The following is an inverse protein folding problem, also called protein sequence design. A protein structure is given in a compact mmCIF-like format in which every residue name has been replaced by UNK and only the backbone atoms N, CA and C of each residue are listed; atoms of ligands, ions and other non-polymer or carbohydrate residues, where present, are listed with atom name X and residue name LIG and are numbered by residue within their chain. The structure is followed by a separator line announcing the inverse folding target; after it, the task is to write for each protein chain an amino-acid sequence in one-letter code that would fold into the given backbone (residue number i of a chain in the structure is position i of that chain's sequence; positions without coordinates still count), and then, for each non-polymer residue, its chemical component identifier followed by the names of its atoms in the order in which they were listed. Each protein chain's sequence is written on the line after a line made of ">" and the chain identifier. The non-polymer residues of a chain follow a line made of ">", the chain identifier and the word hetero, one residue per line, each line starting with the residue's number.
data_IF_731574490038
#
_entry.id   IF_731574490038
#
_cell.length_a   1.000
_cell.length_b   1.000
_cell.length_c   1.000
_cell.angle_alpha   90.00
_cell.angle_beta   90.00
_cell.angle_gamma   90.00
#
_symmetry.space_group_name_H-M   'P 1'
#
loop_
_entity.id
_entity.type
_entity.pdbx_description
1 polymer ?
#
# COMPACT_ATOMS: atom_id res chain seq x y z
N UNK A 1 -56.74 2.17 23.94
CA UNK A 1 -54.93 2.34 23.96
C UNK A 1 -54.33 3.18 22.59
N UNK A 2 -54.96 4.67 23.27
CA UNK A 2 -54.58 5.34 21.99
C UNK A 2 -52.87 5.86 22.51
N UNK A 3 -52.45 5.26 20.72
CA UNK A 3 -51.12 5.82 20.74
C UNK A 3 -50.80 7.58 20.97
N UNK A 4 -49.97 8.00 21.81
CA UNK A 4 -49.80 9.19 22.50
C UNK A 4 -49.69 9.87 20.68
N UNK A 5 -50.58 10.90 20.86
CA UNK A 5 -50.19 11.50 18.83
C UNK A 5 -48.82 12.50 19.02
N UNK A 6 -48.31 12.79 20.07
CA UNK A 6 -46.29 12.52 19.43
C UNK A 6 -45.68 11.27 19.34
N UNK A 7 -45.98 10.39 19.37
CA UNK A 7 -45.43 8.62 18.96
C UNK A 7 -45.96 9.12 17.18
N UNK A 8 -47.11 9.30 17.04
CA UNK A 8 -47.41 9.40 15.70
C UNK A 8 -46.70 10.63 14.78
N UNK A 9 -46.44 11.96 15.12
CA UNK A 9 -45.79 12.67 15.02
C UNK A 9 -44.61 12.54 14.65
N UNK A 10 -43.90 11.79 15.50
CA UNK A 10 -42.39 11.18 15.18
C UNK A 10 -42.12 10.12 13.96
N UNK A 11 -43.39 9.41 14.45
CA UNK A 11 -43.31 7.89 12.80
C UNK A 11 -43.71 8.99 11.61
N UNK A 12 -44.44 9.66 11.16
CA UNK A 12 -44.83 10.52 10.23
C UNK A 12 -43.49 11.16 9.60
N UNK A 13 -42.83 12.02 10.84
CA UNK A 13 -41.44 12.48 10.41
C UNK A 13 -40.65 11.86 10.02
N UNK A 14 -40.35 10.91 10.45
CA UNK A 14 -39.23 9.82 10.21
C UNK A 14 -39.50 9.32 8.59
N UNK A 15 -40.99 8.91 8.35
CA UNK A 15 -41.14 8.38 7.16
C UNK A 15 -41.13 9.32 5.85
N UNK A 16 -41.42 10.21 6.44
CA UNK A 16 -41.10 11.78 5.46
C UNK A 16 -39.54 12.14 5.30
N UNK A 17 -38.44 12.34 6.37
CA UNK A 17 -37.14 11.85 6.14
C UNK A 17 -36.42 11.21 5.56
N UNK A 18 -37.13 9.48 5.66
CA UNK A 18 -36.69 8.25 4.49
C UNK A 18 -37.05 7.96 3.39
N UNK A 19 -38.10 8.97 3.01
CA UNK A 19 -38.83 9.03 1.85
C UNK A 19 -37.78 9.85 1.03
N UNK A 20 -37.64 11.52 1.74
CA UNK A 20 -36.61 12.08 0.93
C UNK A 20 -35.01 11.68 1.17
N UNK A 21 -34.93 10.97 1.68
CA UNK A 21 -33.63 10.41 1.63
C UNK A 21 -33.44 9.09 0.62
N UNK A 22 -34.43 8.24 0.41
CA UNK A 22 -34.54 7.43 -0.22
C UNK A 22 -34.47 7.89 -1.73
N UNK A 23 -35.21 9.49 -1.84
CA UNK A 23 -35.79 9.95 -2.86
C UNK A 23 -34.18 10.90 -3.70
N UNK A 24 -33.79 10.86 -2.02
CA UNK A 24 -32.03 11.79 -2.76
C UNK A 24 -30.65 10.33 -3.37
N UNK A 25 -31.45 9.47 -2.52
CA UNK A 25 -30.50 7.67 -3.28
C UNK A 25 -30.66 7.93 -4.41
N UNK A 26 -32.23 7.42 -4.71
CA UNK A 26 -32.53 7.49 -6.10
C UNK A 26 -32.26 8.05 -7.19
N UNK A 27 -32.02 9.27 -6.81
CA UNK A 27 -31.90 10.44 -7.82
C UNK A 27 -30.59 10.55 -8.32
N UNK A 28 -29.36 10.64 -6.69
CA UNK A 28 -27.42 10.37 -6.80
C UNK A 28 -27.39 9.39 -7.86
N UNK A 29 -28.31 7.90 -7.32
CA UNK A 29 -27.91 6.55 -8.25
C UNK A 29 -28.45 6.56 -9.64
N UNK A 30 -29.63 7.12 -10.00
CA UNK A 30 -29.82 7.34 -11.46
C UNK A 30 -29.69 8.69 -11.79
N UNK A 31 -29.33 9.60 -11.53
CA UNK A 31 -28.37 10.63 -12.42
C UNK A 31 -26.62 10.22 -12.67
N UNK A 32 -27.25 8.82 -12.85
CA UNK A 32 -25.52 8.64 -13.55
C UNK A 32 -24.96 9.36 -14.41
N UNK A 33 -23.77 9.94 -14.02
CA UNK A 33 -22.90 10.91 -14.73
C UNK A 33 -21.77 10.27 -15.35
N UNK A 34 -21.97 8.61 -15.83
CA UNK A 34 -21.38 8.06 -16.07
C UNK A 34 -20.87 8.38 -17.98
N UNK A 35 -20.94 9.69 -18.58
CA UNK A 35 -20.62 10.59 -19.33
C UNK A 35 -20.81 11.82 -19.55
N UNK A 36 -21.42 12.81 -18.54
CA UNK A 36 -21.33 13.98 -18.91
C UNK A 36 -19.89 14.41 -17.99
N UNK A 37 -18.85 14.72 -19.01
CA UNK A 37 -17.58 15.23 -18.39
C UNK A 37 -17.89 16.80 -17.99
N UNK A 38 -17.93 16.75 -16.71
CA UNK A 38 -18.57 17.92 -15.65
C UNK A 38 -17.40 18.84 -16.19
N UNK A 39 -17.83 19.42 -16.65
CA UNK A 39 -17.06 21.01 -17.27
C UNK A 39 -17.60 21.61 -16.13
N UNK A 40 -16.98 22.09 -14.68
CA UNK A 40 -17.41 22.60 -13.14
C UNK A 40 -15.88 23.38 -14.17
N UNK A 41 -16.01 24.83 -14.29
CA UNK A 41 -15.12 25.73 -14.81
C UNK A 41 -14.56 25.54 -15.86
N UNK A 42 -14.10 24.94 -17.04
CA UNK A 42 -13.93 24.45 -18.03
C UNK A 42 -12.90 23.32 -17.98
N UNK A 43 -13.09 22.71 -16.46
CA UNK A 43 -11.63 21.34 -16.45
C UNK A 43 -12.13 20.30 -17.39
N UNK A 44 -11.84 19.19 -17.61
CA UNK A 44 -11.62 18.16 -17.51
C UNK A 44 -11.49 17.08 -17.27
N UNK A 45 -12.14 16.71 -16.13
CA UNK A 45 -11.67 15.97 -14.78
C UNK A 45 -12.20 14.56 -15.02
N UNK A 46 -11.04 13.68 -14.50
CA UNK A 46 -11.12 12.27 -14.60
C UNK A 46 -12.76 11.63 -14.71
N UNK A 47 -13.40 10.53 -15.38
CA UNK A 47 -14.60 9.68 -15.11
C UNK A 47 -14.51 9.38 -13.64
N UNK A 48 -16.26 9.91 -12.76
CA UNK A 48 -16.37 9.57 -11.64
C UNK A 48 -17.55 9.01 -11.38
N UNK A 49 -17.48 8.21 -10.42
CA UNK A 49 -19.02 7.11 -10.11
C UNK A 49 -19.83 8.29 -9.60
N UNK A 50 -21.03 7.87 -9.46
CA UNK A 50 -21.91 8.74 -8.06
C UNK A 50 -21.20 8.62 -6.85
N UNK A 51 -22.08 10.04 -6.32
CA UNK A 51 -21.66 10.68 -5.20
C UNK A 51 -22.52 10.64 -4.46
N UNK A 52 -22.55 10.25 -2.89
CA UNK A 52 -23.77 11.09 -2.07
C UNK A 52 -23.50 12.27 -1.64
N UNK A 53 -24.75 12.57 -0.70
CA UNK A 53 -23.94 14.39 -0.09
C UNK A 53 -23.24 14.07 1.36
N UNK A 54 -22.55 15.14 1.15
CA UNK A 54 -21.75 15.07 2.31
C UNK A 54 -20.51 13.51 2.27
N UNK A 55 -20.68 12.45 2.37
CA UNK A 55 -20.06 11.06 2.52
C UNK A 55 -19.42 11.23 1.27
N UNK A 56 -20.23 11.98 0.07
CA UNK A 56 -19.03 11.36 -1.28
C UNK A 56 -18.98 10.11 -1.59
N UNK A 57 -18.34 9.25 -2.18
CA UNK A 57 -17.99 8.42 -2.89
C UNK A 57 -16.91 6.90 -1.39
N UNK A 58 -16.99 7.35 -0.25
CA UNK A 58 -16.56 6.49 0.51
C UNK A 58 -17.40 5.13 0.83
N UNK A 59 -19.05 5.74 0.39
CA UNK A 59 -19.80 4.22 0.61
C UNK A 59 -19.64 3.22 -0.35
N UNK A 60 -19.05 3.46 -1.87
CA UNK A 60 -17.89 2.42 -2.32
C UNK A 60 -16.90 1.08 -1.92
N UNK A 61 -16.27 1.72 -1.15
CA UNK A 61 -15.50 1.19 -0.14
C UNK A 61 -15.94 0.11 0.70
N UNK A 62 -17.31 0.11 1.06
CA UNK A 62 -17.53 -0.80 2.67
C UNK A 62 -17.86 -2.32 1.75
N UNK A 63 -16.76 -3.50 3.15
CA UNK A 63 -17.57 -4.59 2.54
C UNK A 63 -15.99 -5.07 1.10
N UNK A 64 -14.86 -4.52 1.29
CA UNK A 64 -14.19 -5.15 0.63
C UNK A 64 -12.80 -4.29 0.99
N UNK A 65 -11.72 -5.15 0.48
CA UNK A 65 -10.04 -3.96 0.88
C UNK A 65 -10.29 -3.12 0.00
N UNK A 66 -9.77 -1.85 0.23
CA UNK A 66 -10.20 -0.77 -0.54
C UNK A 66 -9.30 -0.81 -2.14
N UNK A 67 -8.36 -1.55 -1.94
CA UNK A 67 -7.73 -0.80 -3.37
C UNK A 67 -8.41 -2.01 -4.32
N UNK A 68 -9.15 -3.56 -3.73
CA UNK A 68 -10.47 -4.20 -4.56
C UNK A 68 -11.46 -3.80 -5.05
N UNK A 69 -11.84 -2.72 -3.91
CA UNK A 69 -13.06 -2.06 -4.02
C UNK A 69 -12.71 -0.84 -5.23
N UNK A 70 -11.86 -0.52 -5.01
CA UNK A 70 -11.24 0.55 -6.06
C UNK A 70 -10.73 0.02 -7.50
N UNK A 71 -10.49 -0.93 -7.76
CA UNK A 71 -10.25 -1.56 -9.00
C UNK A 71 -11.67 -2.20 -9.96
N UNK A 72 -12.49 -2.48 -8.72
CA UNK A 72 -13.70 -2.96 -9.07
C UNK A 72 -14.56 -2.17 -9.88
N UNK A 73 -14.55 -0.61 -8.80
CA UNK A 73 -14.96 0.55 -9.81
C UNK A 73 -14.70 0.99 -10.53
N UNK A 74 -13.04 0.91 -11.17
CA UNK A 74 -12.60 0.89 -12.22
C UNK A 74 -13.11 0.55 -13.02
N UNK A 75 -12.93 -0.36 -13.15
CA UNK A 75 -13.53 -1.58 -14.02
C UNK A 75 -14.99 -1.28 -14.91
N UNK A 76 -16.30 -1.38 -13.17
CA UNK A 76 -17.45 -0.89 -13.42
C UNK A 76 -17.84 -0.06 -14.49
N UNK A 77 -17.19 1.06 -14.46
CA UNK A 77 -17.44 2.29 -14.34
C UNK A 77 -17.05 2.70 -16.08
N UNK A 78 -15.52 1.91 -16.34
CA UNK A 78 -14.89 1.97 -17.93
C UNK A 78 -13.69 3.14 -17.71
N UNK A 79 -13.38 3.37 -16.08
CA UNK A 79 -12.38 4.02 -16.28
C UNK A 79 -10.91 3.65 -15.57
N UNK A 80 -10.80 2.26 -16.39
CA UNK A 80 -9.57 1.49 -16.19
C UNK A 80 -8.15 2.12 -15.38
N UNK A 81 -8.01 3.53 -16.04
CA UNK A 81 -6.19 4.47 -16.32
C UNK A 81 -6.37 5.26 -14.61
N UNK A 82 -7.60 6.27 -14.60
CA UNK A 82 -7.77 7.45 -13.78
C UNK A 82 -9.31 7.31 -13.54
N UNK A 83 -9.34 7.90 -11.79
CA UNK A 83 -10.53 7.84 -11.94
C UNK A 83 -10.55 9.19 -10.53
N UNK A 84 -11.69 9.98 -10.67
CA UNK A 84 -12.13 10.91 -9.50
C UNK A 84 -12.96 10.44 -8.61
N UNK A 85 -12.96 10.07 -7.36
CA UNK A 85 -13.58 10.20 -6.57
C UNK A 85 -13.52 11.62 -5.67
N UNK A 86 -14.70 11.53 -4.23
CA UNK A 86 -14.78 12.31 -3.32
C UNK A 86 -14.85 11.33 -1.64
N UNK A 87 -13.79 11.70 -0.77
CA UNK A 87 -14.46 11.37 0.49
C UNK A 87 -14.43 12.50 1.30
N UNK A 88 -15.79 12.33 1.96
CA UNK A 88 -16.08 13.62 2.31
C UNK A 88 -15.92 15.08 1.48
N UNK A 89 -15.08 16.01 1.67
CA UNK A 89 -14.84 16.93 0.90
C UNK A 89 -13.52 16.93 0.58
N UNK A 90 -12.87 15.85 0.66
CA UNK A 90 -11.08 15.87 -0.25
C UNK A 90 -11.60 14.93 -1.58
N UNK A 91 -11.27 15.71 -2.56
CA UNK A 91 -10.74 15.14 -4.23
C UNK A 91 -9.79 13.85 -3.95
N UNK A 92 -10.11 13.05 -4.58
CA UNK A 92 -9.02 12.23 -4.72
C UNK A 92 -9.01 11.59 -6.01
N UNK A 93 -7.63 11.52 -6.44
CA UNK A 93 -7.64 10.65 -7.86
C UNK A 93 -7.13 9.33 -7.84
N UNK A 94 -7.36 8.25 -8.32
CA UNK A 94 -6.82 6.74 -8.42
C UNK A 94 -6.28 6.79 -9.73
N UNK A 95 -5.00 6.17 -9.75
CA UNK A 95 -4.78 5.84 -10.58
C UNK A 95 -4.40 4.79 -10.60
N UNK A 96 -4.54 4.03 -11.38
CA UNK A 96 -4.42 2.18 -11.80
C UNK A 96 -4.34 1.54 -12.90
N UNK A 97 -3.12 2.27 -13.60
CA UNK A 97 -2.42 2.21 -14.95
C UNK A 97 -1.08 1.98 -15.18
N UNK A 98 0.21 1.62 -15.77
CA UNK A 98 1.32 1.56 -15.57
C UNK A 98 1.67 3.09 -15.91
N UNK A 99 0.94 3.70 -16.76
CA UNK A 99 0.97 4.87 -17.90
C UNK A 99 0.67 5.90 -17.30
N UNK A 100 -0.75 5.62 -16.42
CA UNK A 100 -1.08 7.12 -15.25
C UNK A 100 0.21 7.32 -14.62
N UNK A 101 0.33 6.17 -13.78
CA UNK A 101 1.50 6.19 -12.59
C UNK A 101 2.72 6.82 -13.33
N UNK A 102 3.33 6.45 -14.49
CA UNK A 102 4.56 6.52 -15.02
C UNK A 102 4.18 8.52 -15.17
N UNK A 103 3.19 8.89 -15.47
CA UNK A 103 2.90 10.90 -15.38
C UNK A 103 2.94 11.17 -14.43
N UNK A 104 2.31 10.51 -13.26
CA UNK A 104 2.37 11.21 -12.36
C UNK A 104 3.53 11.30 -11.15
N UNK A 105 4.60 9.95 -11.14
CA UNK A 105 5.06 10.00 -10.91
C UNK A 105 6.50 9.77 -11.10
N UNK A 106 6.82 10.38 -12.72
CA UNK A 106 7.92 10.52 -13.24
C UNK A 106 7.79 12.02 -14.23
N UNK A 107 6.65 12.12 -14.93
CA UNK A 107 6.62 12.89 -15.62
C UNK A 107 6.31 14.66 -15.20
N UNK A 108 5.38 13.96 -14.26
CA UNK A 108 4.70 15.49 -13.19
C UNK A 108 5.14 15.51 -11.73
N UNK A 109 6.01 14.49 -11.28
CA UNK A 109 6.41 14.18 -10.25
C UNK A 109 6.60 15.59 -9.32
N UNK A 110 7.37 16.71 -9.58
CA UNK A 110 7.33 17.92 -9.30
C UNK A 110 6.07 18.45 -8.50
N UNK A 111 4.99 18.23 -8.83
CA UNK A 111 3.61 18.93 -9.05
C UNK A 111 2.35 17.40 -8.03
N UNK A 112 3.05 16.49 -7.94
CA UNK A 112 2.38 15.21 -7.02
C UNK A 112 3.48 14.88 -5.78
N UNK A 113 4.91 15.56 -5.55
CA UNK A 113 5.69 14.89 -4.54
C UNK A 113 5.40 15.23 -2.91
N UNK A 114 4.51 16.26 -2.97
CA UNK A 114 4.02 16.65 -1.92
C UNK A 114 2.89 15.55 -1.12
N UNK A 115 2.95 14.98 0.31
CA UNK A 115 2.17 14.24 1.18
C UNK A 115 0.90 14.97 1.24
N UNK A 116 -0.37 14.42 1.45
CA UNK A 116 -1.41 15.31 2.49
C UNK A 116 -1.10 15.43 3.36
N UNK A 117 -1.84 16.18 4.48
CA UNK A 117 -1.50 16.73 5.70
C UNK A 117 -2.93 16.44 6.27
N UNK A 118 -3.23 15.31 6.16
CA UNK A 118 -4.39 14.42 7.33
C UNK A 118 -4.55 15.03 8.97
N UNK A 119 -5.26 15.00 9.76
CA UNK A 119 -5.08 15.09 10.50
C UNK A 119 -4.56 14.04 11.70
N UNK A 120 -4.53 12.79 10.51
CA UNK A 120 -3.65 11.08 11.32
C UNK A 120 -2.38 11.28 10.90
N UNK A 121 -2.16 11.92 9.69
CA UNK A 121 -0.55 12.32 9.10
C UNK A 121 0.10 12.95 10.40
N UNK A 122 -0.59 14.50 10.63
CA UNK A 122 0.22 14.97 11.46
C UNK A 122 0.47 14.51 13.16
N UNK A 123 -0.46 13.85 13.06
CA UNK A 123 -0.49 13.01 14.33
C UNK A 123 0.37 11.97 14.83
N UNK A 124 0.62 11.02 13.38
CA UNK A 124 0.98 9.95 13.21
C UNK A 124 2.65 10.07 13.38
N UNK A 125 3.18 11.49 12.66
CA UNK A 125 4.34 12.15 12.27
C UNK A 125 4.73 13.02 13.04
N UNK A 126 4.27 13.21 14.27
CA UNK A 126 4.42 14.11 15.53
C UNK A 126 5.05 15.37 14.99
N UNK A 127 3.47 16.28 13.78
CA UNK A 127 3.92 17.53 13.37
C UNK A 127 4.97 17.10 12.15
N UNK A 128 5.42 16.42 11.53
CA UNK A 128 6.09 16.30 10.26
C UNK A 128 7.34 15.87 10.54
N UNK A 129 8.27 15.28 11.93
CA UNK A 129 9.31 14.57 12.24
C UNK A 129 9.62 13.13 11.19
N UNK A 130 8.50 12.69 10.40
CA UNK A 130 8.58 11.61 9.60
C UNK A 130 9.18 11.53 8.47
N UNK A 131 9.80 10.81 7.93
CA UNK A 131 10.61 10.83 6.30
C UNK A 131 9.36 10.75 5.11
N UNK A 132 8.48 9.64 5.25
CA UNK A 132 7.64 9.25 4.33
C UNK A 132 6.36 9.78 4.13
N UNK A 133 6.22 10.62 4.79
CA UNK A 133 5.02 11.59 5.07
C UNK A 133 5.05 12.80 5.39
N UNK A 134 6.31 12.98 5.17
CA UNK A 134 6.78 14.43 5.35
C UNK A 134 6.20 15.45 3.90
N UNK A 135 6.20 16.88 3.95
CA UNK A 135 6.08 17.39 2.68
C UNK A 135 6.99 17.90 2.23
N UNK A 136 6.91 17.92 0.19
CA UNK A 136 7.96 18.06 0.05
C UNK A 136 8.86 19.56 0.42
N UNK A 137 9.46 19.56 0.93
CA UNK A 137 10.27 20.81 0.61
C UNK A 137 11.91 20.24 1.39
N UNK A 138 12.48 21.48 1.98
CA UNK A 138 14.05 21.59 2.12
C UNK A 138 14.57 20.69 3.16
N UNK A 139 13.51 20.77 4.36
CA UNK A 139 13.27 19.80 5.46
C UNK A 139 13.20 18.27 4.99
N UNK A 140 12.22 18.04 4.19
CA UNK A 140 12.14 16.88 3.51
C UNK A 140 13.49 15.94 2.73
N UNK A 141 13.96 17.23 1.92
CA UNK A 141 15.22 17.12 0.82
C UNK A 141 16.47 16.39 1.49
N UNK A 142 16.42 17.60 3.26
CA UNK A 142 17.61 17.33 4.13
C UNK A 142 17.53 15.68 5.04
N UNK A 143 16.32 15.47 4.93
CA UNK A 143 16.10 14.20 5.52
C UNK A 143 16.52 12.59 5.00
N UNK A 144 15.97 12.72 3.63
CA UNK A 144 16.22 11.61 2.61
C UNK A 144 17.84 12.08 2.11
N UNK A 145 18.26 13.09 2.26
CA UNK A 145 19.80 12.67 1.64
C UNK A 145 20.53 12.42 3.47
N UNK A 146 20.27 13.04 4.55
CA UNK A 146 20.91 12.39 5.86
C UNK A 146 21.10 10.54 5.51
N UNK A 147 19.06 10.00 5.18
CA UNK A 147 19.13 8.68 5.45
C UNK A 147 19.79 8.05 4.24
N UNK A 148 19.87 8.82 2.96
CA UNK A 148 20.78 7.70 2.05
C UNK A 148 22.03 7.69 2.48
N UNK A 149 22.69 8.86 2.92
CA UNK A 149 24.16 8.67 3.35
C UNK A 149 24.49 7.79 4.63
N UNK A 150 23.94 8.06 5.61
CA UNK A 150 24.07 7.88 6.65
C UNK A 150 23.36 6.14 6.91
N UNK A 151 22.57 6.10 7.01
CA UNK A 151 21.84 4.89 6.84
C UNK A 151 21.56 3.48 6.01
N UNK A 152 21.52 4.63 4.70
CA UNK A 152 21.37 3.31 3.72
C UNK A 152 22.37 3.61 2.73
N UNK A 153 23.66 3.69 3.05
CA UNK A 153 24.69 3.68 1.66
C UNK A 153 25.08 2.32 1.84
N UNK A 154 25.79 2.36 0.72
CA UNK A 154 26.25 0.34 0.38
C UNK A 154 27.49 0.20 1.55
N UNK A 155 28.05 1.23 2.44
CA UNK A 155 29.12 0.86 3.27
C UNK A 155 28.39 0.43 4.23
N UNK A 156 27.49 1.37 4.67
CA UNK A 156 26.53 0.95 6.13
C UNK A 156 25.38 -0.08 5.65
N UNK A 157 25.17 -0.67 4.64
CA UNK A 157 24.46 -1.55 4.50
C UNK A 157 25.71 -2.95 4.65
N UNK A 158 26.67 -3.17 4.01
CA UNK A 158 27.15 -3.92 4.05
C UNK A 158 27.93 -4.22 5.66
N UNK A 159 28.07 -2.76 6.22
CA UNK A 159 28.49 -2.80 7.58
C UNK A 159 27.61 -4.13 8.66
N UNK A 160 26.37 -4.06 8.39
CA UNK A 160 25.36 -4.75 9.22
C UNK A 160 24.99 -6.79 8.41
N UNK A 161 25.80 -6.86 7.27
CA UNK A 161 26.02 -7.93 6.83
C UNK A 161 26.23 -9.43 8.42
N UNK A 162 26.97 -9.11 9.08
CA UNK A 162 27.15 -10.15 9.86
C UNK A 162 26.14 -10.34 10.89
N UNK A 163 25.12 -9.27 10.98
CA UNK A 163 23.76 -9.39 11.81
C UNK A 163 23.31 -10.14 11.30
N UNK A 164 22.74 -9.56 9.76
CA UNK A 164 21.61 -10.73 8.77
C UNK A 164 22.12 -11.61 9.04
N UNK A 165 23.08 -12.03 8.62
CA UNK A 165 23.63 -13.83 8.47
C UNK A 165 23.59 -14.70 10.14
N UNK A 166 23.48 -13.63 11.10
CA UNK A 166 23.94 -14.63 12.37
C UNK A 166 21.99 -14.62 12.81
N UNK A 167 21.37 -13.43 12.42
CA UNK A 167 19.83 -13.20 12.42
C UNK A 167 18.67 -14.65 11.87
N UNK A 168 19.40 -14.53 10.57
CA UNK A 168 18.74 -15.78 9.61
C UNK A 168 19.70 -16.76 10.20
N UNK A 169 20.82 -17.37 10.66
CA UNK A 169 21.00 -18.37 10.91
C UNK A 169 19.86 -18.92 12.33
N UNK A 170 19.85 -17.84 13.33
CA UNK A 170 18.81 -17.78 14.37
C UNK A 170 17.40 -18.43 13.84
N UNK A 171 16.78 -17.99 12.87
CA UNK A 171 16.00 -18.65 12.42
C UNK A 171 15.54 -19.56 11.69
N UNK A 172 16.70 -20.51 11.31
CA UNK A 172 17.05 -21.20 10.75
C UNK A 172 17.27 -22.44 12.02
N UNK A 173 18.28 -22.13 12.98
CA UNK A 173 18.10 -23.24 13.61
C UNK A 173 16.70 -23.18 14.79
N UNK A 174 15.97 -21.92 15.11
CA UNK A 174 14.66 -22.06 15.70
C UNK A 174 13.66 -23.29 14.75
N UNK A 175 13.46 -23.05 13.55
CA UNK A 175 12.93 -24.10 12.68
C UNK A 175 13.25 -25.50 12.74
N UNK A 176 14.21 -25.39 12.92
CA UNK A 176 14.82 -26.85 12.90
C UNK A 176 14.67 -27.50 14.32
N UNK A 177 15.24 -27.13 15.29
CA UNK A 177 14.73 -27.00 16.71
C UNK A 177 13.21 -27.67 16.77
N UNK A 178 12.42 -26.73 16.24
CA UNK A 178 11.01 -27.28 16.59
C UNK A 178 10.62 -28.27 15.72
N UNK A 179 11.34 -28.77 14.80
CA UNK A 179 10.84 -29.91 14.12
C UNK A 179 11.34 -31.36 14.67
N UNK A 180 12.39 -31.17 15.51
CA UNK A 180 13.06 -32.21 16.20
C UNK A 180 12.82 -33.42 17.26
N UNK A 181 11.50 -33.01 17.47
CA UNK A 181 10.87 -33.78 18.86
C UNK A 181 10.83 -35.12 18.38
N UNK A 182 11.00 -36.09 18.96
CA UNK A 182 9.95 -37.40 18.43
C UNK A 182 9.04 -37.70 19.51
N UNK A 183 7.68 -37.76 18.46
CA UNK A 183 6.85 -37.94 19.22
C UNK A 183 5.38 -36.80 19.43
N UNK A 184 5.50 -35.73 18.48
CA UNK A 184 4.41 -34.79 18.23
C UNK A 184 4.88 -34.06 17.01
N UNK A 185 4.01 -34.18 16.27
CA UNK A 185 3.95 -32.90 15.42
C UNK A 185 3.74 -31.49 15.48
N UNK A 186 4.56 -30.97 15.77
CA UNK A 186 4.47 -29.80 16.54
C UNK A 186 4.32 -28.57 15.29
N UNK A 187 3.18 -27.75 15.26
CA UNK A 187 3.47 -26.67 13.79
C UNK A 187 4.16 -25.89 14.76
N UNK A 188 4.69 -25.88 13.35
CA UNK A 188 5.76 -24.42 13.72
C UNK A 188 4.79 -23.34 12.86
N UNK A 189 4.90 -21.83 13.76
CA UNK A 189 4.12 -20.51 13.33
C UNK A 189 5.35 -19.65 12.57
N UNK A 190 5.77 -19.82 11.59
CA UNK A 190 6.79 -18.96 10.18
C UNK A 190 6.82 -17.93 10.57
N UNK A 191 5.13 -17.47 10.53
CA UNK A 191 4.94 -15.63 10.06
C UNK A 191 5.85 -14.95 11.50
N UNK A 192 5.32 -15.60 12.73
CA UNK A 192 5.80 -15.13 13.93
C UNK A 192 7.57 -14.98 14.27
N UNK A 193 8.21 -16.26 13.88
CA UNK A 193 9.39 -16.26 13.38
C UNK A 193 10.29 -15.35 12.46
N UNK A 194 9.62 -15.29 11.10
CA UNK A 194 9.73 -14.29 9.95
C UNK A 194 9.92 -12.79 10.43
N UNK A 195 8.94 -12.28 11.40
CA UNK A 195 8.52 -11.11 11.87
C UNK A 195 9.46 -10.95 13.10
N UNK A 196 10.10 -11.67 13.82
CA UNK A 196 10.80 -11.37 14.51
C UNK A 196 12.35 -11.36 13.89
N UNK A 197 12.84 -12.22 12.95
CA UNK A 197 13.72 -12.27 12.72
C UNK A 197 13.87 -10.94 12.00
N UNK A 198 12.89 -10.16 11.34
CA UNK A 198 12.89 -8.95 10.53
C UNK A 198 13.21 -8.09 11.77
N UNK A 199 12.17 -7.67 12.21
CA UNK A 199 12.37 -6.58 13.89
C UNK A 199 13.79 -6.99 14.51
N UNK A 200 14.66 -7.87 14.39
CA UNK A 200 15.46 -8.10 15.97
C UNK A 200 16.52 -7.17 14.59
N UNK A 201 16.92 -7.82 13.26
CA UNK A 201 17.62 -7.63 11.90
C UNK A 201 17.70 -5.62 12.03
N UNK A 202 16.53 -5.36 12.46
CA UNK A 202 16.07 -3.89 11.94
C UNK A 202 16.50 -3.35 13.49
N UNK A 203 16.05 -3.61 14.48
CA UNK A 203 16.77 -2.95 15.85
C UNK A 203 18.08 -2.82 15.91
N UNK A 204 18.84 -4.13 15.65
CA UNK A 204 20.40 -3.46 15.37
C UNK A 204 21.06 -2.48 14.17
N UNK A 205 20.03 -2.65 13.08
CA UNK A 205 20.13 -0.89 12.03
C UNK A 205 20.30 0.18 13.30
N UNK A 206 19.43 0.05 13.50
CA UNK A 206 18.71 1.25 14.36
C UNK A 206 18.51 1.68 15.79
N UNK A 207 19.60 1.77 16.26
CA UNK A 207 18.98 3.17 17.43
C UNK A 207 19.37 4.79 17.25
N UNK A 208 18.11 5.12 17.87
CA UNK A 208 17.73 6.31 18.41
C UNK A 208 16.93 7.10 17.61
N UNK A 209 16.10 8.13 18.13
CA UNK A 209 15.20 9.27 17.69
C UNK A 209 14.20 8.63 16.58
N UNK A 210 12.70 9.71 16.73
CA UNK A 210 11.61 9.59 16.17
C UNK A 210 11.35 9.22 14.98
N UNK A 211 12.75 9.76 13.94
CA UNK A 211 12.65 9.77 12.51
C UNK A 211 13.71 8.44 12.25
N UNK A 212 13.76 7.75 12.86
CA UNK A 212 14.35 6.10 12.82
C UNK A 212 13.30 5.23 12.86
N UNK A 213 12.45 5.80 13.95
CA UNK A 213 11.08 5.05 14.36
C UNK A 213 10.14 5.12 13.07
N UNK A 214 10.38 5.83 12.35
CA UNK A 214 9.47 5.88 10.79
C UNK A 214 10.31 4.94 10.07
N UNK A 215 11.32 5.15 9.81
CA UNK A 215 12.24 3.81 9.18
C UNK A 215 12.28 2.47 9.84
N UNK A 216 12.30 2.41 10.99
CA UNK A 216 12.17 0.88 11.32
C UNK A 216 11.03 0.78 11.41
N UNK A 217 9.47 1.30 11.34
CA UNK A 217 8.12 0.67 11.29
C UNK A 217 8.12 0.42 9.82
N UNK A 218 8.23 1.22 8.38
CA UNK A 218 8.12 1.15 7.40
C UNK A 218 9.29 -0.03 6.59
N UNK A 219 10.34 -0.49 7.66
CA UNK A 219 11.34 -1.44 6.88
C UNK A 219 10.94 -2.95 7.55
N UNK A 220 10.16 -3.02 8.41
CA UNK A 220 10.00 -4.12 9.21
C UNK A 220 8.47 -4.75 8.51
N UNK A 221 7.64 -3.67 8.61
CA UNK A 221 6.09 -4.25 8.12
C UNK A 221 6.27 -4.80 6.73
N UNK A 222 6.62 -4.17 6.23
CA UNK A 222 6.47 -4.48 4.69
C UNK A 222 7.54 -5.72 4.15
N UNK A 223 8.94 -5.36 4.70
CA UNK A 223 9.47 -6.67 4.80
C UNK A 223 9.19 -8.30 5.32
N UNK A 224 8.50 -8.07 6.41
CA UNK A 224 8.01 -9.34 7.32
C UNK A 224 6.71 -9.82 6.47
N UNK A 225 6.00 -8.83 5.78
CA UNK A 225 4.65 -8.98 4.91
C UNK A 225 5.33 -10.08 3.73
N UNK A 226 6.28 -9.59 3.12
CA UNK A 226 6.76 -9.98 1.68
C UNK A 226 7.44 -11.21 2.04
N UNK A 227 8.19 -11.56 2.86
CA UNK A 227 8.81 -12.58 3.48
C UNK A 227 7.62 -13.86 3.82
N UNK A 228 6.65 -13.44 4.24
CA UNK A 228 5.69 -14.33 5.20
C UNK A 228 4.48 -15.01 3.82
N UNK A 229 4.58 -13.94 2.69
CA UNK A 229 4.09 -14.27 1.26
C UNK A 229 4.81 -14.98 0.48
N UNK A 230 6.23 -14.47 0.11
CA UNK A 230 7.52 -15.48 -0.45
C UNK A 230 7.29 -16.93 -0.09
N UNK A 231 7.39 -17.43 1.22
CA UNK A 231 7.25 -18.18 2.00
C UNK A 231 5.55 -19.34 1.99
N UNK A 232 4.61 -18.43 1.70
CA UNK A 232 3.36 -19.22 1.45
C UNK A 232 3.33 -19.59 0.32
N UNK A 233 3.96 -18.67 -0.61
CA UNK A 233 3.73 -18.68 -1.98
C UNK A 233 4.77 -20.47 -2.84
N UNK A 234 6.17 -20.30 -1.91
CA UNK A 234 6.71 -21.12 -2.38
C UNK A 234 6.40 -23.02 -1.62
N UNK A 235 5.48 -22.59 -0.63
CA UNK A 235 4.86 -23.95 0.26
C UNK A 235 3.95 -24.50 -0.36
N UNK A 236 3.00 -23.46 -1.10
CA UNK A 236 1.43 -23.68 -1.87
C UNK A 236 2.28 -24.46 -3.36
N UNK A 237 3.27 -24.06 -3.88
CA UNK A 237 3.94 -24.36 -5.37
C UNK A 237 5.22 -25.26 -5.25
N UNK A 238 4.88 -26.54 -5.07
CA UNK A 238 6.37 -27.51 -4.47
C UNK A 238 7.87 -27.53 -6.00
N UNK A 239 7.03 -26.96 -7.10
CA UNK A 239 8.08 -27.10 -8.07
C UNK A 239 8.34 -26.42 -8.00
N UNK A 240 8.40 -25.30 -7.40
CA UNK A 240 8.74 -23.75 -7.74
C UNK A 240 9.91 -23.61 -6.51
N UNK A 241 9.18 -24.19 -5.03
CA UNK A 241 10.23 -24.90 -4.15
C UNK A 241 11.36 -25.44 -3.88
N UNK A 242 11.30 -26.11 -5.01
CA UNK A 242 11.97 -27.49 -5.55
C UNK A 242 13.21 -27.06 -6.38
N UNK A 243 12.80 -25.97 -7.17
CA UNK A 243 13.66 -25.49 -8.06
C UNK A 243 14.62 -24.10 -7.41
N UNK A 244 13.95 -23.69 -6.50
CA UNK A 244 14.33 -22.48 -5.88
C UNK A 244 15.52 -23.00 -4.70
N UNK A 245 15.21 -24.48 -4.03
CA UNK A 245 16.25 -25.01 -3.48
C UNK A 245 17.46 -25.74 -4.32
N UNK A 246 17.47 -26.21 -5.52
CA UNK A 246 17.65 -26.75 -6.22
C UNK A 246 19.12 -25.27 -6.64
N UNK A 247 18.78 -23.93 -6.67
CA UNK A 247 19.46 -23.53 -7.05
C UNK A 247 20.39 -23.12 -6.07
N UNK A 248 19.71 -22.58 -5.07
CA UNK A 248 20.55 -22.41 -3.32
C UNK A 248 21.48 -23.49 -3.07
N UNK A 249 21.28 -25.05 -3.23
CA UNK A 249 21.56 -26.24 -3.38
C UNK A 249 23.05 -25.97 -4.37
N UNK A 250 22.84 -25.67 -5.29
CA UNK A 250 23.96 -25.36 -6.41
C UNK A 250 25.37 -24.85 -6.37
N UNK A 251 24.75 -23.26 -5.73
CA UNK A 251 25.25 -22.23 -5.77
C UNK A 251 26.35 -22.12 -4.36
N UNK A 252 25.60 -23.30 -3.28
CA UNK A 252 26.70 -23.19 -1.96
C UNK A 252 27.06 -24.91 -1.38
N UNK A 253 27.05 -25.67 -2.91
CA UNK A 253 26.93 -27.13 -2.42
C UNK A 253 28.32 -27.39 -1.51
N UNK A 254 29.53 -26.44 -1.31
CA UNK A 254 30.59 -26.90 -0.40
C UNK A 254 30.72 -25.94 0.78
N UNK A 255 29.44 -24.85 1.06
CA UNK A 255 29.89 -24.58 2.44
C UNK A 255 28.64 -24.91 3.61
N UNK A 256 28.92 -24.43 4.83
CA UNK A 256 28.07 -24.92 5.80
C UNK A 256 27.16 -23.77 5.91
N UNK A 257 27.48 -22.93 5.85
CA UNK A 257 26.48 -21.10 5.72
C UNK A 257 26.52 -20.25 4.25
N UNK A 258 25.31 -19.87 4.07
CA UNK A 258 24.51 -19.24 3.14
C UNK A 258 25.39 -17.86 3.36
N UNK A 259 26.12 -17.42 2.79
CA UNK A 259 27.07 -15.88 2.94
C UNK A 259 26.17 -15.06 2.09
N UNK A 260 25.81 -13.98 2.58
CA UNK A 260 24.95 -12.81 1.48
C UNK A 260 25.81 -12.61 0.31
N UNK A 261 27.38 -12.46 0.73
CA UNK A 261 28.18 -12.30 -0.85
C UNK A 261 27.29 -13.60 -2.43
N UNK A 262 26.77 -14.36 -1.73
CA UNK A 262 26.46 -15.40 -2.58
C UNK A 262 24.86 -15.38 -3.27
N UNK A 263 24.77 -14.54 -2.59
CA UNK A 263 23.28 -13.95 -2.86
C UNK A 263 22.67 -13.45 -3.97
N UNK A 264 23.67 -12.35 -4.66
CA UNK A 264 23.68 -12.04 -6.01
C UNK A 264 24.05 -13.13 -7.21
N UNK A 265 23.93 -14.35 -6.86
CA UNK A 265 24.37 -15.14 -8.13
C UNK A 265 22.52 -16.28 -8.06
N UNK A 266 21.74 -15.87 -7.13
CA UNK A 266 20.53 -16.45 -7.31
C UNK A 266 19.58 -15.79 -8.02
N UNK A 267 19.59 -16.17 -9.32
CA UNK A 267 18.62 -15.78 -10.28
C UNK A 267 17.63 -15.83 -10.25
N UNK A 268 17.41 -16.93 -9.83
CA UNK A 268 15.54 -17.23 -9.90
C UNK A 268 15.26 -17.25 -8.66
N UNK A 269 15.75 -17.20 -7.03
CA UNK A 269 15.31 -16.84 -6.01
C UNK A 269 14.78 -15.21 -6.22
N UNK A 270 15.84 -14.50 -6.64
CA UNK A 270 15.10 -13.17 -7.11
C UNK A 270 13.85 -13.05 -8.18
N UNK A 271 13.49 -13.74 -9.17
CA UNK A 271 12.51 -13.98 -9.57
C UNK A 271 11.53 -14.18 -8.52
N UNK A 272 11.46 -15.12 -7.67
CA UNK A 272 10.62 -15.42 -6.56
C UNK A 272 10.46 -14.03 -5.79
N UNK A 273 11.03 -13.57 -5.52
CA UNK A 273 11.22 -12.17 -4.71
C UNK A 273 10.32 -11.59 -5.50
N UNK A 274 10.88 -10.92 -6.91
CA UNK A 274 10.16 -9.68 -8.01
C UNK A 274 8.15 -10.63 -8.15
N UNK A 275 8.11 -12.14 -8.07
CA UNK A 275 6.76 -12.56 -8.02
C UNK A 275 6.24 -12.39 -7.02
N UNK A 276 6.88 -12.45 -5.78
CA UNK A 276 5.95 -12.21 -5.01
C UNK A 276 5.63 -11.02 -4.64
N UNK A 277 6.59 -9.67 -4.59
CA UNK A 277 6.08 -8.00 -4.65
C UNK A 277 4.98 -8.11 -5.54
N UNK A 278 4.91 -8.51 -7.13
CA UNK A 278 4.03 -8.61 -7.45
C UNK A 278 2.70 -8.95 -7.17
N UNK A 279 2.36 -10.28 -6.75
CA UNK A 279 1.30 -11.09 -6.08
C UNK A 279 1.74 -9.87 -5.28
N UNK A 280 1.87 -10.02 -3.93
CA UNK A 280 1.29 -9.58 -2.76
C UNK A 280 2.26 -8.03 -2.31
N UNK A 281 1.61 -7.33 -3.18
CA UNK A 281 2.52 -5.44 -2.87
C UNK A 281 1.91 -5.01 -1.86
N UNK A 282 3.37 -5.29 -0.29
CA UNK A 282 2.82 -4.74 1.02
C UNK A 282 2.01 -3.44 0.99
N UNK A 283 2.17 -2.19 0.29
CA UNK A 283 1.68 -1.05 0.33
C UNK A 283 0.89 -0.93 -1.58
N UNK A 284 -0.64 -1.95 -1.13
CA UNK A 284 -1.53 -1.83 -2.38
C UNK A 284 -1.89 -0.85 -3.50
N UNK A 285 -2.02 0.38 -1.95
CA UNK A 285 -2.22 2.14 -2.82
C UNK A 285 -0.66 2.97 -3.03
N UNK A 286 0.16 2.31 -2.23
CA UNK A 286 1.30 3.08 -1.96
C UNK A 286 1.02 4.23 -1.47
N UNK A 287 2.20 5.26 -0.65
CA UNK A 287 2.07 6.22 -0.16
C UNK A 287 1.62 7.43 -0.79
N UNK A 288 0.20 8.16 0.06
CA UNK A 288 -0.49 8.85 -1.01
C UNK A 288 0.35 10.67 -0.98
N UNK A 289 -0.07 10.80 -2.33
CA UNK A 289 0.69 12.20 -2.85
C UNK A 289 -0.56 13.29 -3.07
N UNK A 290 -0.02 14.44 -2.68
CA UNK A 290 -1.38 15.63 -3.14
C UNK A 290 -0.90 16.25 -4.28
N UNK A 291 -1.50 16.68 -5.16
CA UNK A 291 -0.98 16.98 -6.47
C UNK A 291 -0.96 19.03 -6.23
N UNK A 292 0.04 19.80 -5.87
CA UNK A 292 0.01 20.94 -5.82
C UNK A 292 -0.32 22.03 -6.59
N UNK A 293 -0.40 21.54 -7.99
CA UNK A 293 -1.19 22.64 -9.22
C UNK A 293 -1.66 22.22 -9.82
N UNK A 294 -2.48 22.77 -10.65
CA UNK A 294 -3.67 21.54 -11.74
C UNK A 294 -2.58 21.16 -12.74
N UNK A 295 -2.78 20.44 -13.06
CA UNK A 295 -1.64 19.48 -14.47
C UNK A 295 -2.48 18.39 -14.56
N UNK A 296 -2.23 17.91 -16.04
CA UNK A 296 -2.96 16.99 -16.98
C UNK A 296 -2.18 15.74 -16.59
N UNK A 297 -3.00 14.86 -16.50
CA UNK A 297 -2.72 13.35 -16.53
C UNK A 297 -3.25 12.25 -17.48
N UNK A 298 -2.93 11.71 -18.59
CA UNK A 298 -3.63 11.44 -19.58
C UNK A 298 -4.94 12.27 -20.58
N UNK A 299 -4.42 13.70 -20.86
CA UNK A 299 -5.19 14.35 -20.56
C UNK A 299 -6.57 14.84 -19.70
N UNK A 300 -6.74 14.43 -18.80
CA UNK A 300 -8.02 15.01 -18.12
C UNK A 300 -7.29 15.70 -16.77
N UNK A 301 -7.55 16.60 -16.19
CA UNK A 301 -7.83 18.00 -15.05
C UNK A 301 -7.48 17.17 -14.01
N UNK A 302 -6.05 16.96 -13.20
CA UNK A 302 -6.05 16.49 -11.69
C UNK A 302 -6.35 17.94 -11.18
N UNK A 303 -7.49 18.45 -10.65
CA UNK A 303 -7.28 19.73 -9.62
C UNK A 303 -5.81 19.83 -8.30
N UNK A 304 -5.78 20.97 -8.39
CA UNK A 304 -4.95 21.45 -7.12
C UNK A 304 -5.58 20.74 -5.46
N UNK A 305 -4.23 20.16 -4.55
CA UNK A 305 -4.87 19.84 -3.43
C UNK A 305 -5.80 18.27 -3.68
N UNK A 306 -5.86 17.83 -4.70
CA UNK A 306 -6.58 16.37 -5.15
C UNK A 306 -5.30 15.32 -4.18
N UNK A 307 -5.89 14.44 -3.41
CA UNK A 307 -5.05 13.26 -2.95
C UNK A 307 -4.92 12.33 -4.09
N UNK A 308 -3.73 11.81 -4.41
CA UNK A 308 -3.58 10.73 -5.54
C UNK A 308 -3.13 9.44 -4.75
N UNK A 309 -4.11 8.46 -5.21
CA UNK A 309 -3.96 7.03 -4.89
C UNK A 309 -3.62 6.07 -6.01
N UNK A 310 -1.94 5.31 -5.58
CA UNK A 310 -1.59 4.43 -6.76
C UNK A 310 -1.74 3.06 -6.46
N UNK A 311 -2.64 2.42 -7.56
CA UNK A 311 -3.22 1.58 -6.84
C UNK A 311 -2.21 -0.09 -7.49
N UNK A 312 -1.07 -0.23 -7.38
CA UNK A 312 0.39 -0.77 -7.11
C UNK A 312 -0.37 -2.33 -7.19
N UNK A 313 -1.03 -2.62 -6.38
CA UNK A 313 -1.64 -3.53 -6.65
C UNK A 313 -2.29 -4.19 -7.78
N UNK A 314 -3.71 -3.02 -8.40
CA UNK A 314 -4.13 -3.31 -9.92
C UNK A 314 -3.02 -3.50 -11.07
N UNK A 315 -2.36 -2.53 -10.68
CA UNK A 315 -1.67 -2.22 -12.05
C UNK A 315 -0.89 -3.47 -11.95
N UNK A 316 -0.07 -4.05 -10.94
CA UNK A 316 0.94 -5.26 -10.98
C UNK A 316 0.11 -6.44 -11.44
N UNK A 317 -1.44 -6.45 -11.90
CA UNK A 317 -2.05 -7.50 -11.77
C UNK A 317 -2.93 -7.31 -13.47
N UNK A 318 -2.37 -6.21 -13.76
CA UNK A 318 -2.61 -6.02 -15.01
C UNK A 318 -2.47 -6.77 -16.03
N UNK A 319 -3.75 -7.40 -16.92
CA UNK A 319 -2.42 -8.61 -18.26
C UNK A 319 -2.55 -7.49 -19.13
N UNK A 320 -2.81 -6.23 -19.21
CA UNK A 320 -2.78 -5.21 -20.40
C UNK A 320 -0.81 -4.39 -20.00
N UNK A 321 -0.41 -4.54 -18.89
CA UNK A 321 0.25 -3.46 -18.62
C UNK A 321 1.92 -4.48 -19.19
#
# INVERSE_FOLDING_TARGET
>A
MDIPSSLYYCSCLLLLLAARLLYSLAKCYYSNPSSRSGHRGGLRLPPRPWQLPVVGSLHHLLGDLPHRSLRRLSRRYGCPHLMLLRFGELPVVVVSSGEAAREVMRTHDAAFATRPQTATVRTLTKQGQAIALTPHGDHWRWLRKLCAVELLSAARVRSFRPVREEEAARLVGAVAASGGGSGNNKLVNLSEMMAAYVADTAVHAIMGDASTTDLFSAGTETAATTLQWAMAELMRNPDVMSRAQAEVRGAFMSRSKVLEKGLSNLTYLHWVIKETLRLHTPGPLLIPRECRETCKVLGYDVPKGAMVLVNAWAISRDPQS
#
